data_IF_667450097248
#
_entry.id   IF_667450097248
#
_cell.length_a   1.000
_cell.length_b   1.000
_cell.length_c   1.000
_cell.angle_alpha   90.00
_cell.angle_beta   90.00
_cell.angle_gamma   90.00
#
_symmetry.space_group_name_H-M   'P 1'
#
loop_
_entity.id
_entity.type
_entity.pdbx_description
1 polymer ?
#
# COMPACT_ATOMS: atom_id res chain seq x y z
N UNK A 1 32.36 -4.33 -3.28
CA UNK A 1 31.69 -4.88 -4.33
C UNK A 1 30.62 -4.06 -5.08
N UNK A 2 30.70 -4.30 -6.46
CA UNK A 2 29.68 -3.27 -7.10
C UNK A 2 28.02 -4.11 -7.34
N UNK A 3 27.10 -3.40 -7.01
CA UNK A 3 25.80 -3.84 -6.79
C UNK A 3 25.42 -3.72 -7.92
N UNK A 4 25.32 -4.67 -8.50
CA UNK A 4 24.84 -4.33 -10.37
C UNK A 4 22.81 -4.33 -10.21
N UNK A 5 22.45 -3.65 -10.43
CA UNK A 5 21.51 -2.58 -10.63
C UNK A 5 20.15 -3.87 -11.31
N UNK A 6 19.60 -4.81 -10.72
CA UNK A 6 18.60 -5.35 -11.61
C UNK A 6 17.28 -4.63 -11.95
N UNK A 7 17.52 -4.59 -13.69
CA UNK A 7 16.06 -4.22 -14.24
C UNK A 7 14.85 -4.91 -13.63
N UNK A 8 13.94 -4.24 -13.23
CA UNK A 8 12.77 -4.77 -12.97
C UNK A 8 11.42 -4.18 -14.17
N UNK A 9 11.48 -5.52 -14.56
CA UNK A 9 10.02 -5.10 -15.78
C UNK A 9 8.88 -5.23 -15.21
N UNK A 10 8.14 -3.99 -14.40
CA UNK A 10 7.12 -3.98 -14.20
C UNK A 10 5.79 -4.56 -15.15
N UNK A 11 5.65 -4.28 -16.49
CA UNK A 11 4.78 -4.55 -17.30
C UNK A 11 4.75 -6.33 -17.41
N UNK A 12 6.01 -6.73 -17.79
CA UNK A 12 5.80 -8.46 -17.91
C UNK A 12 5.69 -9.05 -16.59
N UNK A 13 5.88 -8.38 -15.30
CA UNK A 13 5.70 -9.25 -13.74
C UNK A 13 4.23 -9.19 -13.40
N UNK A 14 3.76 -7.54 -13.82
CA UNK A 14 1.80 -7.34 -13.87
C UNK A 14 1.07 -8.43 -14.67
N UNK A 15 1.53 -8.70 -16.28
CA UNK A 15 0.83 -9.54 -16.80
C UNK A 15 1.05 -10.99 -16.26
N UNK A 16 2.06 -11.40 -15.67
CA UNK A 16 2.28 -12.89 -14.86
C UNK A 16 1.19 -12.58 -14.12
N UNK A 17 0.94 -11.63 -12.69
CA UNK A 17 0.57 -11.69 -11.45
C UNK A 17 -0.83 -11.82 -12.26
N UNK A 18 -1.17 -11.47 -13.29
CA UNK A 18 -3.09 -11.31 -13.64
C UNK A 18 -3.30 -12.38 -13.82
N UNK A 19 -2.52 -13.57 -14.61
CA UNK A 19 -2.41 -14.60 -15.16
C UNK A 19 -2.74 -15.65 -14.06
N UNK A 20 -1.69 -14.95 -13.00
CA UNK A 20 -1.95 -15.98 -12.00
C UNK A 20 -3.10 -16.21 -10.86
N UNK A 21 -3.40 -14.85 -10.83
CA UNK A 21 -4.92 -14.34 -9.79
C UNK A 21 -6.02 -15.26 -10.90
N UNK A 22 -6.24 -15.02 -12.28
CA UNK A 22 -6.96 -15.47 -12.95
C UNK A 22 -7.54 -16.90 -12.84
N UNK A 23 -6.19 -17.93 -12.82
CA UNK A 23 -6.15 -19.30 -12.61
C UNK A 23 -6.58 -19.70 -11.29
N UNK A 24 -6.00 -18.75 -10.18
CA UNK A 24 -6.32 -18.82 -8.92
C UNK A 24 -7.91 -18.62 -7.92
N UNK A 25 -8.52 -17.66 -9.30
CA UNK A 25 -9.93 -17.41 -8.77
C UNK A 25 -11.07 -18.05 -9.90
N UNK A 26 -10.36 -18.87 -10.85
CA UNK A 26 -11.58 -19.60 -11.37
C UNK A 26 -11.88 -20.36 -10.40
N UNK A 27 -13.63 -19.99 -11.33
CA UNK A 27 -15.17 -20.97 -10.60
C UNK A 27 -15.29 -19.90 -9.18
N UNK A 28 -14.33 -19.25 -8.57
CA UNK A 28 -14.80 -18.46 -7.14
C UNK A 28 -16.03 -17.96 -7.53
N UNK A 29 -16.77 -17.64 -6.23
CA UNK A 29 -18.13 -17.09 -6.52
C UNK A 29 -17.15 -15.83 -5.71
N UNK A 30 -18.12 -14.20 -6.46
CA UNK A 30 -17.60 -12.83 -6.17
C UNK A 30 -17.43 -12.96 -4.42
N UNK A 31 -17.96 -13.43 -3.69
CA UNK A 31 -17.17 -13.18 -2.14
C UNK A 31 -16.09 -13.47 -1.88
N UNK A 32 -15.73 -15.09 -2.53
CA UNK A 32 -14.92 -15.79 -2.10
C UNK A 32 -13.19 -14.82 -3.08
N UNK A 33 -13.87 -14.59 -4.06
CA UNK A 33 -12.99 -13.47 -4.73
C UNK A 33 -12.23 -12.36 -3.71
N UNK A 34 -13.47 -11.49 -3.22
CA UNK A 34 -13.33 -10.69 -2.21
C UNK A 34 -12.39 -10.78 -0.78
N UNK A 35 -13.12 -12.05 -0.32
CA UNK A 35 -12.09 -12.77 1.10
C UNK A 35 -10.15 -13.15 0.09
N UNK A 36 -10.56 -13.77 -0.67
CA UNK A 36 -8.83 -13.60 -1.40
C UNK A 36 -8.14 -12.94 -2.11
N UNK A 37 -8.72 -11.27 -2.03
CA UNK A 37 -8.01 -10.24 -1.64
C UNK A 37 -7.46 -9.33 -0.46
N UNK A 38 -8.35 -9.98 0.56
CA UNK A 38 -8.63 -9.10 1.50
C UNK A 38 -7.36 -9.79 2.37
N UNK A 39 -7.61 -11.03 2.31
CA UNK A 39 -6.60 -11.66 2.89
C UNK A 39 -5.19 -11.95 2.27
N UNK A 40 -5.21 -11.42 0.84
CA UNK A 40 -3.71 -11.38 0.65
C UNK A 40 -2.59 -9.77 0.59
N UNK A 41 -3.42 -9.12 1.88
CA UNK A 41 -2.98 -7.55 2.02
C UNK A 41 -2.04 -7.49 2.68
N UNK A 42 -0.59 -7.13 1.75
CA UNK A 42 0.48 -6.66 2.56
C UNK A 42 -0.34 -5.60 3.09
N UNK A 43 0.50 -6.36 4.96
CA UNK A 43 0.50 -4.94 5.87
C UNK A 43 2.26 -4.13 4.91
N UNK A 44 1.11 -2.81 4.86
CA UNK A 44 1.48 -1.41 4.53
C UNK A 44 2.21 -1.62 6.37
N UNK A 45 3.07 -0.83 6.46
CA UNK A 45 3.70 -0.34 8.12
C UNK A 45 2.81 0.69 8.18
N UNK A 46 1.86 0.56 9.18
CA UNK A 46 0.82 1.71 9.22
C UNK A 46 2.37 2.49 10.36
N UNK A 47 2.39 4.34 8.90
CA UNK A 47 3.01 4.75 9.67
C UNK A 47 1.57 5.98 10.16
N UNK A 48 2.34 5.62 11.51
CA UNK A 48 1.38 6.34 12.61
C UNK A 48 2.28 7.72 12.25
N UNK A 49 2.14 8.46 11.58
CA UNK A 49 1.84 10.02 11.59
C UNK A 49 1.69 10.18 13.07
N UNK A 50 2.61 10.62 13.61
CA UNK A 50 1.79 11.20 15.04
C UNK A 50 0.89 12.87 14.82
N UNK A 51 -0.56 12.88 14.76
CA UNK A 51 -1.24 13.93 14.88
C UNK A 51 -0.25 14.97 16.01
N UNK A 52 0.27 15.53 15.14
CA UNK A 52 0.66 16.89 15.44
C UNK A 52 -0.65 17.88 15.53
N UNK A 53 -1.82 17.55 15.92
CA UNK A 53 -2.51 18.47 16.64
C UNK A 53 -2.33 19.34 17.58
N UNK A 54 -1.23 20.61 17.63
CA UNK A 54 -0.77 21.29 18.57
C UNK A 54 0.11 22.60 17.65
N UNK A 55 -0.44 23.17 16.13
CA UNK A 55 -0.01 24.48 15.85
C UNK A 55 -0.76 25.32 16.45
N UNK A 56 -0.72 25.59 18.34
CA UNK A 56 -0.73 26.42 18.93
C UNK A 56 -0.27 27.39 18.17
N UNK A 57 -0.88 28.49 17.76
CA UNK A 57 -0.78 29.91 17.44
C UNK A 57 -0.99 30.40 18.70
N UNK A 58 0.59 31.14 18.46
CA UNK A 58 0.85 31.76 20.12
C UNK A 58 0.01 33.63 19.29
N UNK A 59 -1.02 33.86 20.31
CA UNK A 59 -1.69 35.00 19.73
C UNK A 59 -0.93 36.20 20.71
N UNK A 60 0.35 36.46 20.24
CA UNK A 60 0.95 37.99 20.65
C UNK A 60 -0.08 38.72 20.90
N UNK A 61 -0.62 39.00 22.19
CA UNK A 61 -1.59 39.78 22.46
C UNK A 61 -0.40 41.24 22.81
N UNK A 62 -0.45 42.22 22.25
CA UNK A 62 -0.35 43.49 23.31
C UNK A 62 -0.35 43.55 24.29
N UNK A 63 0.43 43.90 25.00
CA UNK A 63 1.02 44.60 26.39
C UNK A 63 0.63 45.91 26.57
N UNK A 64 -0.22 46.85 26.52
CA UNK A 64 -0.11 48.29 27.39
C UNK A 64 0.82 48.61 28.08
#
# INVERSE_FOLDING_TARGET
MKTKTKTFDAVRESRRWKESVVQRTAGMSRAEVLEFFNGARPVAPQRHEPLEESSVLREDAPKT
#
